data_IF_216220583461
#
_entry.id   IF_216220583461
#
_cell.length_a   1.000
_cell.length_b   1.000
_cell.length_c   1.000
_cell.angle_alpha   90.00
_cell.angle_beta   90.00
_cell.angle_gamma   90.00
#
_symmetry.space_group_name_H-M   'P 1'
#
loop_
_entity.id
_entity.type
_entity.pdbx_description
1 polymer ?
#
# COMPACT_ATOMS: atom_id res chain seq x y z
N UNK A 1 10.69 1.75 26.43
CA UNK A 1 10.98 1.68 25.27
C UNK A 1 10.17 2.58 24.46
N UNK A 2 10.96 3.46 23.53
CA UNK A 2 9.97 4.31 22.46
C UNK A 2 9.91 3.45 21.01
N UNK A 3 8.21 4.25 20.70
CA UNK A 3 8.01 3.47 19.81
C UNK A 3 8.56 3.90 18.80
N UNK A 4 9.48 3.66 17.35
CA UNK A 4 9.59 4.11 16.32
C UNK A 4 8.60 3.97 15.56
N UNK A 5 7.62 5.42 15.23
CA UNK A 5 6.90 5.93 13.77
C UNK A 5 7.46 5.83 12.72
N UNK A 6 7.54 5.09 11.40
CA UNK A 6 8.16 5.53 10.76
C UNK A 6 6.98 5.93 9.11
N UNK A 7 7.45 6.92 9.25
CA UNK A 7 6.38 7.92 7.85
C UNK A 7 7.24 7.51 6.63
N UNK A 8 6.61 6.73 5.31
CA UNK A 8 6.93 6.60 4.22
C UNK A 8 7.65 7.58 3.51
N UNK A 9 7.19 8.90 3.50
CA UNK A 9 7.52 10.25 2.86
C UNK A 9 8.24 11.36 3.59
N UNK A 10 8.77 12.08 2.76
CA UNK A 10 9.41 13.03 3.65
C UNK A 10 9.03 13.65 4.73
N UNK A 11 9.96 14.60 4.88
CA UNK A 11 9.23 15.49 6.26
C UNK A 11 8.73 17.11 5.51
N UNK A 12 7.06 17.34 6.18
CA UNK A 12 6.35 18.79 5.95
C UNK A 12 5.36 18.10 4.81
N UNK A 13 5.33 16.88 4.64
CA UNK A 13 4.27 16.46 3.61
C UNK A 13 3.19 15.85 4.52
N UNK A 14 1.67 15.71 4.00
CA UNK A 14 0.86 15.22 4.47
C UNK A 14 1.14 13.86 5.47
N UNK A 15 1.48 13.15 5.52
CA UNK A 15 1.86 11.75 5.73
C UNK A 15 2.91 11.93 7.40
N UNK A 16 3.45 13.16 6.88
CA UNK A 16 4.38 13.68 8.08
C UNK A 16 3.54 14.37 9.43
N UNK A 17 2.64 15.18 8.60
CA UNK A 17 1.57 15.67 9.67
C UNK A 17 1.04 14.72 10.42
N UNK A 18 0.38 14.03 9.68
CA UNK A 18 -0.33 12.42 10.71
C UNK A 18 0.34 12.29 10.87
N UNK A 19 1.51 11.44 11.08
CA UNK A 19 2.74 10.95 12.28
C UNK A 19 2.73 11.64 12.75
N UNK A 20 3.16 13.03 13.18
CA UNK A 20 3.36 13.85 14.15
C UNK A 20 2.37 14.20 14.89
N UNK A 21 0.99 14.57 14.62
CA UNK A 21 -0.16 14.23 15.57
C UNK A 21 -0.75 13.57 16.03
N UNK A 22 -0.36 12.06 15.64
CA UNK A 22 -0.33 10.69 16.27
C UNK A 22 1.00 10.64 17.71
N UNK A 23 1.75 11.06 16.72
CA UNK A 23 2.95 10.68 17.89
C UNK A 23 2.84 12.11 18.89
N UNK A 24 2.19 13.40 19.11
CA UNK A 24 1.84 13.78 19.93
C UNK A 24 0.59 13.58 20.95
N UNK A 25 -0.37 12.87 20.21
CA UNK A 25 -1.52 12.84 21.35
C UNK A 25 -1.62 11.27 21.86
N UNK A 26 -1.09 10.04 21.16
CA UNK A 26 -1.34 8.74 21.55
C UNK A 26 -0.38 8.55 22.55
N UNK A 27 1.20 9.30 22.46
CA UNK A 27 1.92 9.19 23.70
C UNK A 27 1.28 9.09 25.13
N UNK A 28 -0.23 9.79 25.00
CA UNK A 28 -0.76 10.27 26.41
C UNK A 28 -1.46 8.83 26.69
N UNK A 29 -2.05 8.19 26.07
CA UNK A 29 -2.96 6.84 26.28
C UNK A 29 -1.75 5.54 26.01
N UNK A 30 -0.45 5.90 25.93
CA UNK A 30 0.75 4.74 25.75
C UNK A 30 1.22 5.36 27.26
N UNK A 31 1.16 5.17 28.68
CA UNK A 31 1.03 5.59 29.79
C UNK A 31 2.86 6.59 29.58
N UNK A 32 2.48 7.17 28.67
CA UNK A 32 3.73 8.37 28.20
C UNK A 32 4.99 7.58 27.41
N UNK A 33 5.00 6.26 26.87
CA UNK A 33 5.44 6.06 25.59
C UNK A 33 5.64 6.77 25.20
N UNK A 34 6.86 7.34 25.13
CA UNK A 34 7.57 8.13 23.59
C UNK A 34 6.87 7.48 22.23
N UNK A 35 6.76 8.47 20.98
CA UNK A 35 6.60 7.70 20.00
C UNK A 35 7.29 8.99 19.21
N UNK A 36 8.29 8.39 18.50
CA UNK A 36 9.42 8.96 17.80
C UNK A 36 9.29 8.78 15.87
N UNK A 37 8.32 9.81 15.55
CA UNK A 37 8.79 9.88 14.10
C UNK A 37 9.32 10.00 13.07
N UNK A 38 9.93 8.96 12.31
CA UNK A 38 10.74 8.81 11.47
C UNK A 38 10.51 8.56 9.96
N UNK A 39 10.81 9.79 8.98
CA UNK A 39 10.62 9.72 7.66
C UNK A 39 11.74 9.03 7.20
N UNK A 40 11.34 8.05 6.39
CA UNK A 40 12.31 6.99 5.30
C UNK A 40 11.27 7.50 3.69
N UNK A 41 12.32 7.76 3.33
CA UNK A 41 11.94 8.18 1.63
C UNK A 41 12.16 7.25 0.56
N UNK A 42 11.59 7.37 -0.59
CA UNK A 42 12.54 7.16 -1.62
C UNK A 42 11.02 5.77 -2.13
N UNK A 43 11.09 5.69 -3.30
CA UNK A 43 10.40 4.07 -4.38
C UNK A 43 9.16 4.12 -4.20
N UNK A 44 8.15 5.42 -3.92
CA UNK A 44 6.55 5.71 -3.20
C UNK A 44 6.70 4.98 -1.64
N UNK A 45 7.56 5.55 -1.01
CA UNK A 45 7.39 4.54 0.43
C UNK A 45 7.68 3.03 0.22
N UNK A 46 8.33 2.20 -0.24
CA UNK A 46 8.23 1.11 -0.68
C UNK A 46 10.12 0.48 0.45
N UNK A 47 10.56 1.58 0.53
CA UNK A 47 11.89 1.75 1.40
C UNK A 47 11.57 2.00 2.42
N UNK A 48 10.60 2.71 3.10
CA UNK A 48 9.91 2.45 4.53
C UNK A 48 9.21 1.37 4.74
N UNK A 49 7.84 0.95 4.36
CA UNK A 49 7.71 -0.70 3.95
C UNK A 49 8.67 -1.67 4.63
N UNK A 50 9.08 -1.78 3.22
CA UNK A 50 10.16 -3.13 3.67
C UNK A 50 11.43 -3.04 4.90
N UNK A 51 11.81 -1.77 5.54
CA UNK A 51 12.64 -1.74 6.69
C UNK A 51 11.90 -1.92 7.68
N UNK A 52 9.89 -1.62 7.91
CA UNK A 52 9.43 -2.31 9.37
C UNK A 52 8.99 -3.88 8.78
N UNK A 53 9.09 -4.09 7.38
CA UNK A 53 8.62 -5.26 7.33
C UNK A 53 10.14 -6.17 8.46
N UNK A 54 11.36 -5.82 7.56
CA UNK A 54 12.44 -6.59 8.18
C UNK A 54 12.97 -5.96 9.83
N UNK A 55 12.24 -5.01 10.50
CA UNK A 55 12.22 -4.94 11.73
C UNK A 55 11.68 -6.32 12.79
N UNK A 56 11.65 -5.85 13.60
CA UNK A 56 11.31 -7.60 14.62
C UNK A 56 10.25 -6.98 15.27
N UNK A 57 9.14 -8.14 14.94
CA UNK A 57 7.62 -7.92 15.04
C UNK A 57 6.89 -7.88 16.72
N UNK A 58 8.15 -6.44 17.63
CA UNK A 58 7.75 -7.06 18.85
C UNK A 58 6.58 -5.29 19.53
N UNK A 59 6.31 -4.51 18.19
CA UNK A 59 5.42 -3.93 18.38
C UNK A 59 5.80 -2.52 18.59
N UNK A 60 7.20 -2.26 18.84
CA UNK A 60 8.23 -0.93 18.74
C UNK A 60 8.06 -0.15 17.69
N UNK A 61 8.38 -0.73 16.33
CA UNK A 61 8.35 -0.53 15.29
C UNK A 61 7.17 -0.65 14.77
N UNK A 62 6.52 1.00 14.03
CA UNK A 62 5.39 0.59 13.65
C UNK A 62 5.49 1.72 12.05
N UNK A 63 4.41 1.61 11.00
CA UNK A 63 4.60 1.69 9.91
C UNK A 63 2.78 2.65 9.88
N UNK A 64 3.54 4.11 8.80
CA UNK A 64 2.40 5.00 9.03
C UNK A 64 2.23 3.92 7.33
N UNK A 65 1.09 2.91 6.76
CA UNK A 65 0.49 2.51 6.02
C UNK A 65 -0.79 3.35 5.00
N UNK A 66 0.21 3.66 3.76
CA UNK A 66 -0.56 4.57 2.80
C UNK A 66 -1.25 3.41 1.92
N UNK A 67 -2.31 4.59 1.17
CA UNK A 67 -2.72 3.96 -0.41
C UNK A 67 -1.53 3.26 -1.46
N UNK A 68 -0.33 4.56 -1.33
CA UNK A 68 0.26 4.18 -2.05
C UNK A 68 1.48 2.65 -1.60
N UNK A 69 1.40 2.98 -0.86
CA UNK A 69 2.91 1.82 0.33
C UNK A 69 1.95 0.27 -0.01
N UNK A 70 0.51 0.30 0.70
CA UNK A 70 -0.48 -1.06 1.06
C UNK A 70 -1.23 -1.66 -0.32
N UNK A 71 -1.86 -0.76 -1.45
CA UNK A 71 -2.92 -0.74 -2.21
C UNK A 71 -1.69 -1.06 -3.61
N UNK A 72 -1.32 0.18 -4.09
CA UNK A 72 -1.25 0.81 -5.45
C UNK A 72 0.42 -0.46 -5.56
N UNK A 73 0.96 -0.03 -4.64
CA UNK A 73 2.82 -0.25 -5.45
C UNK A 73 2.45 -2.17 -5.35
N UNK A 74 1.67 -2.84 -4.33
CA UNK A 74 1.76 -4.38 -4.26
C UNK A 74 0.89 -4.89 -5.63
N UNK A 75 0.10 -3.76 -6.01
CA UNK A 75 -0.73 -4.29 -7.51
C UNK A 75 -0.01 -3.73 -8.77
N UNK A 76 0.72 -2.97 -8.74
CA UNK A 76 1.59 -2.16 -10.20
C UNK A 76 2.98 -3.27 -9.67
N UNK A 77 3.69 -3.49 -9.20
CA UNK A 77 4.90 -3.90 -8.69
C UNK A 77 4.84 -5.62 -8.72
N UNK A 78 4.76 -6.33 -9.45
CA UNK A 78 5.06 -7.92 -9.46
C UNK A 78 6.42 -8.56 -8.37
N UNK A 79 7.22 -7.93 -8.68
CA UNK A 79 8.47 -8.20 -8.12
C UNK A 79 8.95 -7.10 -6.62
N UNK A 80 7.34 -6.69 -6.14
CA UNK A 80 7.53 -5.87 -5.13
C UNK A 80 7.78 -7.37 -3.69
N UNK A 81 9.01 -6.64 -2.76
CA UNK A 81 9.78 -7.66 -1.81
C UNK A 81 8.40 -7.63 -0.74
N UNK A 82 7.29 -7.10 -0.59
CA UNK A 82 6.42 -7.03 0.59
C UNK A 82 4.96 -7.12 -0.12
N UNK A 83 4.23 -7.83 0.55
CA UNK A 83 2.64 -7.87 0.49
C UNK A 83 1.49 -7.05 2.25
N UNK A 84 0.61 -6.66 0.76
CA UNK A 84 0.24 -5.57 1.95
C UNK A 84 -1.09 -6.75 3.43
N UNK A 85 -0.72 -7.63 2.88
CA UNK A 85 -1.53 -8.80 4.28
C UNK A 85 -0.15 -9.26 5.11
N UNK A 86 1.15 -8.96 5.25
CA UNK A 86 1.95 -9.01 6.21
C UNK A 86 2.23 -8.57 7.28
N UNK A 87 1.46 -6.79 7.31
CA UNK A 87 1.37 -6.32 8.05
C UNK A 87 -0.25 -6.51 8.75
N UNK A 88 -0.19 -6.81 10.43
CA UNK A 88 -1.36 -5.99 10.95
C UNK A 88 -1.51 -5.15 10.94
N UNK A 89 -3.15 -4.85 10.48
CA UNK A 89 -3.12 -3.23 10.51
C UNK A 89 -3.91 -2.94 11.85
N UNK A 90 -3.78 -1.99 12.56
CA UNK A 90 -4.56 -1.61 14.18
C UNK A 90 -5.47 -0.82 13.79
N UNK A 91 -5.60 0.31 13.36
CA UNK A 91 -6.36 1.85 12.91
C UNK A 91 -6.61 2.67 11.81
N UNK A 92 -7.63 2.76 11.43
CA UNK A 92 -7.57 3.79 10.44
C UNK A 92 -7.01 5.48 11.17
N UNK A 93 -6.18 6.32 11.25
CA UNK A 93 -5.77 7.35 11.50
C UNK A 93 -6.48 9.00 11.19
N UNK A 94 -6.62 8.84 9.88
CA UNK A 94 -7.05 9.64 9.00
C UNK A 94 -7.89 9.25 7.09
N UNK A 95 -8.57 9.93 6.92
CA UNK A 95 -9.34 10.12 5.75
C UNK A 95 -9.26 11.49 4.63
N UNK A 96 -8.56 11.70 3.79
CA UNK A 96 -8.02 12.96 3.68
C UNK A 96 -8.82 12.96 2.01
N UNK A 97 -9.40 14.17 1.80
CA UNK A 97 -9.64 14.53 0.27
C UNK A 97 -8.53 14.80 -0.43
N UNK A 98 -8.25 14.56 -1.86
CA UNK A 98 -7.51 14.80 -2.70
C UNK A 98 -8.06 16.17 -3.60
N UNK A 99 -7.41 17.05 -3.59
CA UNK A 99 -7.22 18.51 -4.11
C UNK A 99 -6.57 18.62 -5.40
N UNK A 100 -7.06 18.83 -6.79
CA UNK A 100 -6.22 19.66 -7.47
C UNK A 100 -6.24 21.21 -7.12
N UNK A 101 -4.98 21.57 -7.82
CA UNK A 101 -4.50 22.86 -7.37
C UNK A 101 -3.78 23.59 -8.55
N UNK A 102 -3.88 24.40 -8.92
CA UNK A 102 -3.19 25.21 -9.56
C UNK A 102 -2.68 26.49 -8.82
N UNK A 103 -1.00 26.87 -9.82
CA UNK A 103 -0.51 28.09 -8.97
C UNK A 103 -1.25 29.04 -9.09
N UNK A 104 -1.26 30.28 -8.04
CA UNK A 104 -2.01 31.72 -7.74
C UNK A 104 -2.18 32.45 -9.11
N UNK A 105 -1.12 32.18 -9.79
CA UNK A 105 -1.11 33.16 -11.17
C UNK A 105 -1.43 32.20 -12.15
N UNK A 106 -2.19 31.47 -12.00
CA UNK A 106 -2.42 30.57 -13.36
C UNK A 106 -3.87 30.97 -14.05
N UNK A 107 -3.86 31.11 -15.37
CA UNK A 107 -5.11 31.03 -16.04
C UNK A 107 -6.54 30.39 -15.60
N UNK A 108 -6.10 29.48 -15.08
CA UNK A 108 -6.96 28.66 -15.19
C UNK A 108 -7.49 28.58 -13.69
N UNK A 109 -9.27 28.96 -13.23
CA UNK A 109 -10.06 29.57 -12.36
C UNK A 109 -10.65 28.20 -12.49
N UNK A 110 -11.00 27.96 -13.36
CA UNK A 110 -12.40 26.27 -13.14
C UNK A 110 -11.37 25.37 -13.35
N UNK A 111 -12.39 24.40 -12.84
CA UNK A 111 -11.69 22.76 -13.77
C UNK A 111 -11.79 22.63 -14.93
N UNK A 112 -12.83 23.11 -15.68
CA UNK A 112 -13.50 22.66 -16.80
C UNK A 112 -12.06 23.68 -17.44
N UNK A 113 -11.59 24.75 -17.24
CA UNK A 113 -10.42 25.58 -18.10
C UNK A 113 -9.38 24.79 -18.09
N UNK A 114 -8.76 23.98 -17.34
CA UNK A 114 -7.95 23.18 -17.00
C UNK A 114 -7.54 21.81 -18.14
N UNK A 115 -8.88 21.33 -17.58
CA UNK A 115 -9.25 19.91 -18.98
C UNK A 115 -9.28 20.47 -20.28
N UNK A 116 -9.72 21.87 -20.48
CA UNK A 116 -10.09 22.09 -22.05
C UNK A 116 -8.61 22.31 -22.35
N UNK A 117 -7.76 23.04 -21.69
CA UNK A 117 -6.56 22.93 -21.80
C UNK A 117 -5.77 21.92 -22.20
N UNK A 118 -5.85 20.80 -21.68
CA UNK A 118 -5.12 19.57 -21.81
C UNK A 118 -5.74 18.67 -22.71
N UNK A 119 -7.13 19.12 -22.71
CA UNK A 119 -7.27 18.69 -24.43
C UNK A 119 -7.05 19.26 -25.48
N UNK A 120 -7.03 20.92 -25.89
CA UNK A 120 -6.21 21.94 -26.78
C UNK A 120 -4.35 21.59 -26.88
N UNK A 121 -3.77 21.41 -25.69
CA UNK A 121 -2.80 21.19 -25.85
C UNK A 121 -2.26 19.72 -24.92
N UNK A 122 -1.91 18.43 -25.32
CA UNK A 122 -1.68 17.81 -24.86
C UNK A 122 -0.57 17.61 -24.61
N UNK A 123 -0.10 17.32 -23.41
CA UNK A 123 1.61 17.17 -22.85
C UNK A 123 2.14 18.60 -22.30
N UNK A 124 1.59 19.04 -23.06
CA UNK A 124 2.42 20.85 -22.08
C UNK A 124 2.21 20.99 -20.67
N UNK A 125 1.21 20.24 -20.53
CA UNK A 125 0.92 20.85 -18.66
C UNK A 125 2.02 19.96 -17.90
N UNK A 126 2.95 20.23 -17.62
CA UNK A 126 3.28 19.64 -16.38
C UNK A 126 2.98 19.65 -14.97
N UNK A 127 2.67 18.60 -14.16
CA UNK A 127 2.21 18.17 -12.85
C UNK A 127 3.49 17.72 -11.69
N UNK A 128 2.77 18.07 -10.26
CA UNK A 128 3.73 17.10 -9.49
C UNK A 128 2.88 16.43 -8.92
N UNK A 129 3.47 15.62 -7.92
CA UNK A 129 3.04 14.17 -7.72
C UNK A 129 4.03 14.24 -6.49
N UNK A 130 3.79 13.00 -5.42
CA UNK A 130 4.33 12.59 -4.23
C UNK A 130 5.24 11.38 -4.57
N UNK A 131 5.28 10.91 -6.38
CA UNK A 131 6.04 9.86 -6.65
C UNK A 131 5.32 9.60 -7.89
N UNK A 132 6.07 8.16 -8.43
CA UNK A 132 5.05 7.27 -9.30
C UNK A 132 4.75 6.41 -8.57
N UNK A 133 3.58 5.53 -8.82
CA UNK A 133 2.59 4.76 -8.28
C UNK A 133 1.89 5.16 -6.92
N UNK A 134 2.01 6.71 -6.55
CA UNK A 134 1.54 7.12 -5.31
C UNK A 134 -0.28 7.43 -6.44
N UNK A 135 -1.09 7.62 -5.33
CA UNK A 135 -2.45 7.62 -5.94
C UNK A 135 -2.45 8.61 -6.79
N UNK A 136 -1.88 9.92 -6.07
CA UNK A 136 -2.23 11.27 -7.23
C UNK A 136 -1.34 11.58 -8.61
N UNK A 137 0.07 10.68 -8.55
CA UNK A 137 0.04 10.18 -9.97
C UNK A 137 -0.94 8.99 -10.91
N UNK A 138 -1.32 8.45 -9.67
CA UNK A 138 -2.78 7.38 -10.68
C UNK A 138 -3.80 8.38 -11.02
N UNK A 139 -4.46 9.26 -10.23
CA UNK A 139 -5.11 10.36 -10.47
C UNK A 139 -5.25 11.10 -11.74
N UNK A 140 -3.76 11.50 -12.14
CA UNK A 140 -3.25 12.56 -12.97
C UNK A 140 -3.24 11.45 -14.50
N UNK A 141 -3.11 10.16 -14.00
CA UNK A 141 -3.02 8.99 -15.45
C UNK A 141 -4.18 9.15 -15.99
N UNK A 142 -5.10 8.52 -14.71
CA UNK A 142 -6.85 8.46 -14.95
C UNK A 142 -7.59 9.85 -15.63
N UNK A 143 -7.23 10.81 -15.21
CA UNK A 143 -7.87 11.87 -15.95
C UNK A 143 -7.14 11.72 -17.37
N UNK A 144 -5.93 11.62 -17.89
CA UNK A 144 -5.61 11.48 -19.13
C UNK A 144 -6.41 10.32 -20.05
N UNK A 145 -6.20 9.28 -19.09
CA UNK A 145 -6.91 7.86 -19.93
C UNK A 145 -8.18 8.02 -20.15
N UNK A 146 -9.10 9.08 -19.31
CA UNK A 146 -10.11 9.66 -19.64
C UNK A 146 -10.64 10.60 -20.65
N UNK A 147 -9.86 11.34 -21.14
CA UNK A 147 -9.56 11.94 -22.22
C UNK A 147 -9.36 11.60 -23.84
N UNK A 148 -8.65 10.51 -23.65
CA UNK A 148 -8.57 9.39 -24.45
C UNK A 148 -8.96 8.76 -24.72
N UNK A 149 -10.42 8.42 -24.10
CA UNK A 149 -11.29 7.60 -24.04
C UNK A 149 -12.52 7.99 -24.63
N UNK A 150 -12.65 9.42 -24.46
CA UNK A 150 -13.53 10.74 -25.28
C UNK A 150 -12.64 10.94 -26.53
N UNK A 151 -12.05 10.38 -27.42
CA UNK A 151 -11.52 11.10 -28.57
C UNK A 151 -10.20 12.34 -28.45
N UNK A 152 -9.99 12.57 -27.21
CA UNK A 152 -9.13 13.50 -27.39
C UNK A 152 -8.04 13.11 -27.39
N UNK A 153 -6.46 13.41 -27.84
CA UNK A 153 -5.27 13.64 -28.33
C UNK A 153 -4.83 13.51 -26.82
N UNK A 154 -3.90 12.49 -25.64
CA UNK A 154 -3.57 13.05 -24.56
C UNK A 154 -1.89 12.79 -24.71
N UNK A 155 -1.33 13.83 -24.41
CA UNK A 155 0.41 14.06 -24.31
C UNK A 155 0.70 13.57 -23.33
N UNK A 156 2.56 13.41 -23.41
CA UNK A 156 2.87 13.04 -22.23
C UNK A 156 4.10 14.14 -21.45
N UNK A 157 3.11 14.94 -20.13
CA UNK A 157 3.46 15.61 -19.60
C UNK A 157 4.07 15.19 -18.40
N UNK A 158 5.31 15.69 -17.96
CA UNK A 158 6.42 14.82 -16.98
C UNK A 158 5.81 15.26 -15.57
N UNK A 159 6.14 14.50 -15.33
CA UNK A 159 5.44 14.64 -13.67
C UNK A 159 6.56 14.59 -12.76
N UNK A 160 6.83 16.08 -12.42
CA UNK A 160 7.87 16.06 -11.52
C UNK A 160 8.04 16.10 -9.72
N UNK A 161 8.68 14.98 -9.38
CA UNK A 161 8.55 15.26 -7.58
C UNK A 161 8.85 16.13 -6.62
N UNK A 162 8.79 17.50 -7.14
CA UNK A 162 8.84 18.61 -6.78
C UNK A 162 7.59 19.26 -6.00
N UNK A 163 7.42 18.83 -4.85
CA UNK A 163 6.73 19.69 -3.65
C UNK A 163 5.18 20.07 -4.08
N UNK A 164 4.87 18.38 -4.28
CA UNK A 164 3.49 17.88 -4.64
C UNK A 164 2.92 18.32 -3.00
N UNK A 165 2.68 19.10 -2.42
CA UNK A 165 1.59 19.54 -0.98
C UNK A 165 0.02 19.15 -0.75
N UNK A 166 -0.22 18.15 -0.33
CA UNK A 166 -1.62 17.88 -0.04
C UNK A 166 -2.52 16.56 -1.16
N UNK A 167 -1.77 15.58 -0.07
CA UNK A 167 -3.00 14.33 0.38
C UNK A 167 -3.84 13.40 -1.16
N UNK A 168 -4.64 12.45 -1.19
CA UNK A 168 -4.43 11.66 -0.12
C UNK A 168 -2.98 10.55 0.24
N UNK A 169 -3.66 9.66 1.20
CA UNK A 169 -3.72 8.42 1.26
C UNK A 169 -4.77 8.04 2.64
N UNK A 170 -5.38 6.79 2.77
CA UNK A 170 -6.17 6.39 4.02
C UNK A 170 -4.73 5.83 4.93
N UNK A 171 -4.31 6.69 5.87
CA UNK A 171 -3.89 6.70 6.63
C UNK A 171 -4.33 5.13 7.84
N UNK A 172 -2.92 4.26 7.73
CA UNK A 172 -3.20 2.89 9.02
C UNK A 172 -2.48 2.94 9.68
N UNK A 173 -2.35 2.76 10.69
CA UNK A 173 -1.21 2.26 11.71
C UNK A 173 -0.96 0.86 11.19
N UNK A 174 -0.05 0.25 10.83
CA UNK A 174 0.37 -1.22 10.60
C UNK A 174 1.64 -1.07 11.69
N UNK A 175 1.49 -2.72 12.14
CA UNK A 175 2.77 -3.44 12.90
C UNK A 175 2.97 -4.16 11.96
N UNK A 176 4.41 -4.98 12.43
CA UNK A 176 4.45 -6.60 11.84
C UNK A 176 3.62 -7.44 11.98
N UNK A 177 2.95 -8.64 11.58
CA UNK A 177 2.80 -9.58 12.24
C UNK A 177 3.27 -10.91 12.17
N UNK A 178 3.26 -11.26 13.73
CA UNK A 178 3.74 -12.36 14.21
C UNK A 178 3.21 -13.49 13.33
N UNK A 179 3.59 -14.33 12.56
CA UNK A 179 3.12 -15.58 12.05
C UNK A 179 3.59 -16.84 13.07
N UNK A 180 2.98 -16.88 14.00
CA UNK A 180 2.72 -18.50 15.08
C UNK A 180 2.39 -19.43 14.26
N UNK A 181 3.27 -20.10 13.72
CA UNK A 181 3.25 -21.31 13.14
C UNK A 181 2.61 -22.31 14.26
N UNK A 182 1.77 -22.24 14.98
CA UNK A 182 1.07 -23.27 15.78
C UNK A 182 0.68 -24.42 14.68
N UNK A 183 0.93 -25.48 15.03
CA UNK A 183 0.91 -27.02 13.91
C UNK A 183 -1.18 -26.84 13.60
N UNK A 184 -1.22 -27.14 12.14
CA UNK A 184 -2.27 -27.65 11.74
C UNK A 184 -1.91 -29.05 10.57
N UNK A 185 -1.64 -29.89 11.74
CA UNK A 185 -2.25 -31.42 11.88
C UNK A 185 -3.30 -31.20 12.90
N UNK A 186 -4.37 -31.04 12.25
CA UNK A 186 -4.88 -32.71 11.44
C UNK A 186 -5.91 -33.23 12.28
N UNK A 187 -7.18 -32.96 12.86
CA UNK A 187 -7.84 -34.09 13.21
C UNK A 187 -9.71 -33.31 12.75
N UNK A 188 -10.07 -34.24 12.09
CA UNK A 188 -11.95 -34.33 12.46
C UNK A 188 -12.36 -33.90 12.07
N UNK A 189 -13.34 -33.64 11.02
CA UNK A 189 -14.54 -32.90 10.65
C UNK A 189 -14.65 -33.54 9.12
N UNK A 190 -14.65 -34.78 8.39
CA UNK A 190 -15.55 -35.46 7.45
C UNK A 190 -15.57 -36.66 7.35
N UNK A 191 -16.09 -37.57 8.06
CA UNK A 191 -16.17 -38.65 8.98
C UNK A 191 -17.73 -38.61 8.51
N UNK A 192 -18.48 -38.75 7.27
CA UNK A 192 -19.55 -38.80 7.04
C UNK A 192 -19.88 -39.41 5.56
N UNK A 193 -19.45 -40.26 4.88
CA UNK A 193 -19.95 -40.55 3.71
C UNK A 193 -18.71 -41.86 3.03
N UNK A 194 -18.60 -43.05 3.34
CA UNK A 194 -18.55 -44.57 3.40
C UNK A 194 -18.05 -45.53 3.97
N UNK A 195 -18.92 -46.30 4.33
CA UNK A 195 -19.35 -47.57 4.71
C UNK A 195 -20.57 -48.60 4.46
N UNK A 196 -20.23 -49.94 3.76
CA UNK A 196 -19.34 -50.58 3.28
C UNK A 196 -19.69 -51.48 2.46
N UNK A 197 -18.69 -52.52 2.40
CA UNK A 197 -18.74 -53.79 2.30
C UNK A 197 -18.02 -54.59 1.18
N UNK A 198 -16.81 -55.50 0.73
CA UNK A 198 -16.32 -56.19 2.22
C UNK A 198 -15.52 -57.61 1.46
N UNK A 199 -14.62 -58.01 2.50
CA UNK A 199 -14.29 -59.24 2.21
C UNK A 199 -13.12 -59.70 0.82
N UNK A 200 -12.06 -59.97 0.64
CA UNK A 200 -11.01 -60.62 1.47
C UNK A 200 -9.36 -60.91 1.22
N UNK A 201 -8.55 -61.20 1.78
CA UNK A 201 -7.88 -61.80 1.62
C UNK A 201 -6.75 -62.93 0.63
N UNK A 202 -5.82 -63.00 0.44
CA UNK A 202 -4.77 -63.03 1.25
C UNK A 202 -3.44 -63.70 0.03
N UNK A 203 -2.40 -63.57 0.46
CA UNK A 203 -0.86 -64.52 -0.18
C UNK A 203 -0.81 -64.27 -1.63
N UNK A 204 0.71 -64.28 -1.46
CA UNK A 204 1.69 -65.07 -1.35
C UNK A 204 2.36 -65.66 -2.73
N UNK A 205 3.23 -65.29 -3.28
CA UNK A 205 4.53 -66.18 -3.74
C UNK A 205 4.64 -65.97 -5.45
N UNK A 206 6.42 -65.77 -5.46
CA UNK A 206 7.24 -66.22 -6.34
C UNK A 206 6.83 -67.00 -7.81
N UNK A 207 7.84 -66.23 -8.27
CA UNK A 207 8.32 -66.67 -9.81
C UNK A 207 8.14 -66.82 -10.69
N UNK A 208 8.87 -66.43 -12.24
CA UNK A 208 8.51 -66.87 -13.48
C UNK A 208 7.59 -67.07 -14.25
N UNK A 209 8.52 -66.71 -15.67
CA UNK A 209 8.81 -66.82 -17.20
C UNK A 209 7.85 -67.18 -18.07
N UNK A 210 7.88 -66.21 -19.02
CA UNK A 210 7.73 -67.20 -20.42
C UNK A 210 6.26 -67.64 -21.09
N UNK A 211 5.77 -66.62 -22.06
CA UNK A 211 4.85 -67.40 -22.91
C UNK A 211 5.10 -66.51 -23.87
#
# INVERSE_FOLDING_TARGET
KPITFVIPFAAGGDSDLSGRNVAQHASKYLNNVAIVPVNRTGASGAIATMAVKNAAPDGYTLLLARIATHAILPALESKLQYKWNEFTMLSLIEINPYICFVRSDSPFRTAAELLGEMRRNPGKLNFSTSGIGTSQNMAARAVRLQQRAHGHPAGEGQCSARGARHSNAIGRIAGRAKRSRSGLRGDEQDRRLDRPHGAARAAEGSRRQVG
#
